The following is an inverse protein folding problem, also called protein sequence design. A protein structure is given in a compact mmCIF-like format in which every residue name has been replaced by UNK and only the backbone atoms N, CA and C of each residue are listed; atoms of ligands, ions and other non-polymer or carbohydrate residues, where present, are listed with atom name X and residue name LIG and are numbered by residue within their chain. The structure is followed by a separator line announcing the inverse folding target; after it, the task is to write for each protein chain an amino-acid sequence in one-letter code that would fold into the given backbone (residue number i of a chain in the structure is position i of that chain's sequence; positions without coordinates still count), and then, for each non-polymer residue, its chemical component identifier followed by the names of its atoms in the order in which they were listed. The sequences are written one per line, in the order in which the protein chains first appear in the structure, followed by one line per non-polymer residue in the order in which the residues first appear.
data_IF_427807337591
#
_entry.id   IF_427807337591
#
_cell.length_a   1.000
_cell.length_b   1.000
_cell.length_c   1.000
_cell.angle_alpha   90.00
_cell.angle_beta   90.00
_cell.angle_gamma   90.00
#
_symmetry.space_group_name_H-M   'P 1'
#
loop_
_entity.id
_entity.type
_entity.pdbx_description
1 polymer ?
#
# COMPACT_ATOMS: atom_id res chain seq x y z
N UNK A 1 49.45 21.59 11.61
CA UNK A 1 49.42 23.13 10.99
C UNK A 1 50.51 23.32 9.83
N UNK A 2 50.14 24.08 8.51
CA UNK A 2 50.97 24.11 7.27
C UNK A 2 50.22 23.07 6.47
N UNK A 3 49.23 23.18 5.65
CA UNK A 3 48.79 23.94 4.56
C UNK A 3 49.53 24.08 3.50
N UNK A 4 48.32 24.61 2.40
CA UNK A 4 49.23 24.61 0.77
C UNK A 4 49.52 23.58 0.01
N UNK A 5 48.66 23.45 -1.54
CA UNK A 5 48.04 23.98 -2.31
C UNK A 5 47.49 23.08 -3.29
N UNK A 6 46.18 23.13 -3.78
CA UNK A 6 46.07 23.99 -5.25
C UNK A 6 46.67 22.91 -6.30
N UNK A 7 45.59 22.18 -7.12
CA UNK A 7 44.73 22.76 -8.46
C UNK A 7 45.67 22.65 -9.94
N UNK A 8 45.22 21.71 -10.37
CA UNK A 8 44.87 21.59 -11.91
C UNK A 8 44.53 20.84 -12.96
N UNK A 9 43.31 20.72 -13.25
CA UNK A 9 43.03 20.24 -14.19
C UNK A 9 43.83 20.75 -16.02
N UNK A 10 43.91 19.60 -16.93
CA UNK A 10 42.92 19.84 -18.20
C UNK A 10 43.12 18.97 -18.97
N UNK A 11 41.79 18.34 -19.45
CA UNK A 11 41.92 17.58 -20.74
C UNK A 11 42.74 18.06 -21.98
N UNK A 12 42.54 16.87 -23.10
CA UNK A 12 42.18 16.64 -24.48
C UNK A 12 41.98 15.51 -24.82
N UNK A 13 41.34 15.45 -25.57
CA UNK A 13 40.93 14.00 -26.55
C UNK A 13 42.27 13.91 -27.79
N UNK A 14 41.61 12.51 -28.57
CA UNK A 14 41.97 11.85 -29.75
C UNK A 14 43.19 10.85 -30.20
N UNK A 15 43.67 10.70 -30.80
CA UNK A 15 42.87 9.52 -31.94
C UNK A 15 44.01 8.84 -32.55
N UNK A 16 44.12 8.12 -33.51
CA UNK A 16 44.85 7.24 -34.34
C UNK A 16 45.97 6.84 -34.10
N UNK A 17 46.19 5.12 -34.23
CA UNK A 17 46.81 4.56 -35.18
C UNK A 17 48.71 4.77 -35.73
N UNK A 18 49.10 4.01 -35.41
CA UNK A 18 49.72 3.19 -36.63
C UNK A 18 50.97 2.24 -35.96
N UNK A 19 50.61 0.50 -36.45
CA UNK A 19 51.69 -0.45 -37.17
C UNK A 19 52.63 -0.87 -36.75
N UNK A 20 52.63 -2.44 -37.03
CA UNK A 20 53.49 -3.48 -37.40
C UNK A 20 54.68 -4.09 -36.40
N UNK A 21 54.65 -5.46 -36.76
CA UNK A 21 54.84 -6.09 -37.52
C UNK A 21 54.93 -8.05 -36.81
N UNK A 22 54.67 -8.42 -37.36
CA UNK A 22 54.96 -10.24 -37.66
C UNK A 22 54.80 -11.32 -36.56
N UNK A 23 53.93 -12.33 -37.28
CA UNK A 23 54.14 -13.39 -36.95
C UNK A 23 54.37 -14.24 -35.69
N UNK A 24 52.93 -15.68 -35.23
CA UNK A 24 53.10 -16.79 -35.37
C UNK A 24 51.34 -17.07 -35.08
N UNK A 25 51.15 -17.92 -35.85
CA UNK A 25 49.89 -19.14 -35.85
C UNK A 25 50.03 -20.02 -35.15
N UNK A 26 49.48 -21.17 -34.78
CA UNK A 26 48.10 -20.69 -34.19
C UNK A 26 47.82 -22.20 -32.83
N UNK A 27 47.18 -21.91 -31.83
CA UNK A 27 46.41 -22.48 -30.77
C UNK A 27 45.15 -22.50 -30.42
N UNK A 28 44.19 -23.40 -30.48
CA UNK A 28 42.84 -22.89 -30.07
C UNK A 28 42.95 -23.29 -28.64
N UNK A 29 41.34 -23.13 -28.14
CA UNK A 29 40.56 -23.05 -26.74
C UNK A 29 40.15 -21.63 -26.13
N UNK A 30 38.61 -21.69 -25.84
CA UNK A 30 37.72 -21.96 -26.25
C UNK A 30 36.84 -20.78 -26.30
N UNK A 31 35.30 -20.67 -27.14
CA UNK A 31 34.13 -19.82 -27.00
C UNK A 31 34.33 -19.28 -25.35
N UNK A 32 34.09 -18.14 -25.68
CA UNK A 32 33.68 -16.92 -24.52
C UNK A 32 32.44 -17.36 -24.71
N UNK A 33 31.80 -18.14 -23.69
CA UNK A 33 30.39 -17.88 -23.67
C UNK A 33 29.40 -16.45 -22.98
N UNK A 34 28.66 -16.75 -24.11
CA UNK A 34 27.86 -15.34 -24.03
C UNK A 34 27.30 -15.11 -22.86
N UNK A 35 27.62 -14.48 -21.81
CA UNK A 35 26.84 -13.96 -20.69
C UNK A 35 25.47 -13.53 -21.19
N UNK A 36 24.39 -14.39 -20.35
CA UNK A 36 23.26 -14.01 -21.03
C UNK A 36 22.75 -12.55 -20.01
N UNK A 37 22.82 -11.43 -20.59
CA UNK A 37 22.00 -10.47 -20.20
C UNK A 37 20.83 -10.91 -19.49
N UNK A 38 20.55 -11.40 -18.54
CA UNK A 38 18.93 -11.39 -17.34
C UNK A 38 18.50 -9.64 -17.52
N UNK A 39 18.06 -9.27 -18.50
CA UNK A 39 17.47 -8.15 -18.53
C UNK A 39 16.03 -8.26 -17.08
N UNK A 40 16.30 -8.58 -15.72
CA UNK A 40 16.04 -8.32 -14.91
C UNK A 40 14.09 -7.54 -15.32
N UNK A 41 13.30 -8.49 -15.81
CA UNK A 41 11.65 -7.64 -15.83
C UNK A 41 11.62 -6.70 -14.70
N UNK A 42 11.33 -5.53 -15.08
CA UNK A 42 10.97 -4.16 -13.93
C UNK A 42 9.81 -5.22 -13.16
N UNK A 43 9.23 -4.94 -12.41
CA UNK A 43 8.26 -5.30 -11.29
C UNK A 43 7.29 -4.27 -11.74
N UNK A 44 6.02 -5.44 -12.01
CA UNK A 44 5.05 -4.19 -12.45
C UNK A 44 4.25 -3.69 -11.83
N UNK A 45 4.49 -2.11 -12.03
CA UNK A 45 3.86 -1.39 -10.81
C UNK A 45 2.54 -1.26 -10.42
N UNK A 46 2.25 -1.77 -9.17
CA UNK A 46 0.78 -1.86 -8.51
C UNK A 46 0.02 -0.26 -9.43
N UNK A 47 -1.30 -0.24 -9.80
CA UNK A 47 -2.35 0.68 -9.82
C UNK A 47 -2.31 1.36 -8.78
N UNK A 48 -1.93 2.85 -9.22
CA UNK A 48 -1.79 3.95 -8.09
C UNK A 48 -3.35 4.11 -7.38
N UNK A 49 -3.50 4.08 -5.69
CA UNK A 49 -4.23 4.24 -5.02
C UNK A 49 -5.44 5.42 -5.62
N UNK A 50 -6.86 4.85 -5.21
CA UNK A 50 -8.13 5.52 -5.62
C UNK A 50 -8.26 6.41 -4.63
N UNK A 51 -8.75 8.34 -5.02
CA UNK A 51 -8.50 9.02 -3.95
C UNK A 51 -10.12 9.58 -4.29
N UNK A 52 -10.57 9.81 -3.19
CA UNK A 52 -11.84 10.47 -3.35
C UNK A 52 -11.54 12.02 -2.56
N UNK A 53 -11.63 12.89 -2.78
CA UNK A 53 -11.56 14.33 -2.58
C UNK A 53 -12.90 14.68 -1.52
N UNK A 54 -12.50 15.37 -0.80
CA UNK A 54 -13.11 16.35 -0.09
C UNK A 54 -14.80 16.77 -0.25
N UNK A 55 -14.78 17.51 -1.91
CA UNK A 55 -15.79 18.22 -2.06
C UNK A 55 -17.12 16.91 -2.55
N UNK A 56 -16.25 16.21 -2.72
CA UNK A 56 -17.48 14.64 -3.78
C UNK A 56 -18.42 14.18 -2.67
N UNK A 57 -19.69 13.59 -2.70
CA UNK A 57 -20.69 13.40 -2.00
C UNK A 57 -21.24 11.79 -3.06
N UNK A 58 -21.04 10.62 -2.16
CA UNK A 58 -20.96 9.73 -2.76
C UNK A 58 -22.52 8.86 -2.22
N UNK A 59 -23.11 8.41 -2.98
CA UNK A 59 -24.71 7.61 -2.35
C UNK A 59 -24.46 6.54 -3.05
N UNK A 60 -24.26 5.49 -2.75
CA UNK A 60 -24.61 4.02 -3.30
C UNK A 60 -23.32 3.33 -2.60
N UNK A 61 -23.02 2.21 -3.47
CA UNK A 61 -21.93 0.91 -3.23
C UNK A 61 -20.85 1.01 -4.08
N UNK A 62 -19.79 1.20 -3.47
CA UNK A 62 -18.23 1.28 -3.61
C UNK A 62 -17.16 -0.12 -4.20
N UNK A 63 -16.72 -0.45 -5.07
CA UNK A 63 -16.03 -1.58 -4.83
C UNK A 63 -15.00 -1.33 -5.36
N UNK A 64 -13.69 -1.80 -4.92
CA UNK A 64 -12.36 -1.53 -5.83
C UNK A 64 -11.24 -2.49 -5.04
N UNK A 65 -10.27 -2.94 -6.20
CA UNK A 65 -9.15 -4.61 -5.61
C UNK A 65 -7.73 -3.99 -5.39
N UNK A 66 -8.15 -2.56 -5.02
CA UNK A 66 -6.93 -1.98 -4.95
C UNK A 66 -7.08 -1.31 -3.46
N UNK A 67 -6.18 0.21 -3.11
CA UNK A 67 -6.15 0.85 -2.08
C UNK A 67 -7.21 1.84 -2.40
N UNK A 68 -7.60 2.29 -1.66
CA UNK A 68 -8.64 3.97 -1.53
C UNK A 68 -8.37 4.74 -0.50
N UNK A 69 -8.47 5.73 -0.82
CA UNK A 69 -8.61 7.17 -0.13
C UNK A 69 -9.27 7.91 0.47
N UNK A 70 -10.81 8.13 1.00
CA UNK A 70 -11.62 8.90 1.06
C UNK A 70 -11.56 10.18 2.11
N UNK A 71 -11.31 11.36 1.56
CA UNK A 71 -11.85 12.53 2.12
C UNK A 71 -12.70 13.46 1.95
N UNK A 72 -14.16 12.91 1.60
CA UNK A 72 -15.27 13.29 1.27
C UNK A 72 -16.14 12.27 2.01
N UNK A 73 -17.84 12.42 1.91
CA UNK A 73 -18.75 11.98 2.15
C UNK A 73 -19.01 10.92 1.41
N UNK A 74 -19.39 9.58 1.70
CA UNK A 74 -19.74 8.61 1.48
C UNK A 74 -21.19 7.95 2.36
N UNK A 75 -22.45 7.81 1.69
CA UNK A 75 -23.31 7.05 1.77
C UNK A 75 -23.62 5.92 1.36
N UNK A 76 -23.29 4.56 1.70
CA UNK A 76 -23.87 3.07 1.57
C UNK A 76 -22.08 2.37 1.88
N UNK A 77 -22.24 1.41 0.76
CA UNK A 77 -21.30 0.10 1.42
C UNK A 77 -19.71 0.21 0.47
N UNK A 78 -19.33 -0.20 0.79
CA UNK A 78 -17.82 0.05 0.35
C UNK A 78 -16.64 -1.27 0.77
N UNK A 79 -16.35 -1.72 -0.55
CA UNK A 79 -15.84 -3.17 -0.56
C UNK A 79 -14.16 -2.65 -1.10
N UNK A 80 -12.92 -2.99 -0.29
CA UNK A 80 -11.55 -2.56 -0.53
C UNK A 80 -11.09 -3.31 0.09
N UNK A 81 -9.72 -3.56 -1.15
CA UNK A 81 -8.34 -4.13 -0.01
C UNK A 81 -8.40 -3.32 0.71
N UNK A 82 -7.49 -2.01 0.73
CA UNK A 82 -7.00 -1.18 1.93
C UNK A 82 -7.68 0.29 1.86
N UNK A 83 -8.75 0.53 2.79
CA UNK A 83 -8.94 1.70 2.96
C UNK A 83 -8.70 2.62 4.33
N UNK A 84 -8.42 3.97 3.21
CA UNK A 84 -7.64 5.13 4.24
C UNK A 84 -9.03 5.95 4.25
N UNK A 85 -9.90 5.98 5.42
CA UNK A 85 -10.42 7.23 5.86
C UNK A 85 -9.76 8.47 6.29
N UNK A 86 -9.67 10.04 5.68
CA UNK A 86 -8.66 10.94 5.62
C UNK A 86 -10.08 11.68 7.27
N UNK A 87 -9.12 12.72 7.66
CA UNK A 87 -9.61 13.38 9.08
C UNK A 87 -11.06 14.44 8.53
N UNK A 88 -11.36 14.62 7.90
CA UNK A 88 -12.44 15.44 7.08
C UNK A 88 -13.30 14.40 6.87
N UNK A 89 -13.44 13.46 6.27
CA UNK A 89 -14.00 12.33 6.01
C UNK A 89 -15.12 11.54 6.67
N UNK A 90 -16.85 12.00 5.95
CA UNK A 90 -17.88 11.02 6.95
C UNK A 90 -18.15 9.82 6.33
N UNK A 91 -18.50 8.73 6.38
CA UNK A 91 -18.91 7.31 6.03
C UNK A 91 -20.10 7.03 6.67
N UNK A 92 -21.04 6.70 6.40
CA UNK A 92 -22.38 6.47 6.89
C UNK A 92 -22.70 4.92 5.57
N UNK A 93 -22.94 3.66 6.27
CA UNK A 93 -22.79 2.24 5.82
C UNK A 93 -22.04 1.42 6.76
N UNK A 94 -21.48 0.15 5.63
CA UNK A 94 -21.26 -1.06 5.96
C UNK A 94 -19.61 -1.00 5.14
N UNK A 95 -18.37 -0.73 5.60
CA UNK A 95 -17.22 -0.90 5.03
C UNK A 95 -16.85 -2.08 5.41
N UNK A 96 -15.77 -2.70 4.38
CA UNK A 96 -15.49 -4.59 4.24
C UNK A 96 -13.99 -4.19 3.71
N UNK A 97 -13.31 -4.42 4.08
CA UNK A 97 -11.77 -4.00 4.11
C UNK A 97 -11.08 -5.01 4.42
N UNK A 98 -9.75 -5.59 4.22
CA UNK A 98 -8.47 -6.15 4.63
C UNK A 98 -7.79 -5.22 5.65
N UNK A 99 -7.57 -4.38 5.00
CA UNK A 99 -6.70 -3.57 5.97
C UNK A 99 -7.78 -1.95 6.09
N UNK A 100 -8.37 -1.50 7.66
CA UNK A 100 -8.72 -0.31 7.75
C UNK A 100 -8.30 0.93 8.41
N UNK A 101 -7.85 1.93 7.85
CA UNK A 101 -7.38 3.07 8.73
C UNK A 101 -8.20 4.32 8.78
N UNK A 102 -8.37 4.31 9.91
CA UNK A 102 -9.71 5.56 10.34
C UNK A 102 -9.04 6.69 10.72
N UNK A 103 -9.47 7.63 10.08
CA UNK A 103 -8.76 9.14 10.89
C UNK A 103 -10.27 9.87 10.50
N UNK A 104 -11.15 9.67 10.21
CA UNK A 104 -12.20 10.02 10.50
C UNK A 104 -13.81 9.81 10.66
N UNK A 105 -14.69 10.53 10.91
CA UNK A 105 -15.87 9.83 10.99
C UNK A 105 -16.81 8.95 10.47
N UNK A 106 -16.90 7.67 11.16
CA UNK A 106 -17.98 6.71 10.53
C UNK A 106 -19.62 6.42 11.54
N UNK A 107 -20.10 6.27 10.94
CA UNK A 107 -21.30 5.60 11.34
C UNK A 107 -22.13 4.26 10.90
N UNK A 108 -21.73 3.32 11.97
CA UNK A 108 -22.39 2.31 10.83
C UNK A 108 -21.49 0.84 11.23
N UNK A 109 -21.16 0.10 10.09
CA UNK A 109 -20.47 -1.49 10.67
C UNK A 109 -19.14 -1.43 9.70
N UNK A 110 -18.18 -1.72 10.80
CA UNK A 110 -17.01 -2.08 9.99
C UNK A 110 -16.47 -3.48 10.36
N UNK A 111 -15.90 -4.05 8.65
CA UNK A 111 -15.50 -5.55 8.65
C UNK A 111 -14.21 -5.38 8.42
N UNK A 112 -12.96 -5.87 9.04
CA UNK A 112 -11.39 -5.96 9.17
C UNK A 112 -10.97 -6.66 9.39
N UNK A 113 -9.76 -7.61 8.35
CA UNK A 113 -8.46 -8.22 9.17
C UNK A 113 -8.01 -7.26 10.51
N UNK A 114 -7.46 -5.95 9.54
CA UNK A 114 -6.60 -5.24 10.54
C UNK A 114 -7.49 -3.71 10.68
N UNK A 115 -7.71 -3.20 11.65
CA UNK A 115 -8.67 -1.97 11.93
C UNK A 115 -7.76 -1.13 12.63
N UNK A 116 -7.42 -0.05 12.49
CA UNK A 116 -6.47 0.68 13.16
C UNK A 116 -7.25 2.01 12.91
N UNK A 117 -7.93 2.71 14.40
CA UNK A 117 -8.22 4.15 14.64
C UNK A 117 -7.34 4.75 15.23
N UNK A 118 -6.70 5.85 14.01
CA UNK A 118 -5.83 7.06 15.02
C UNK A 118 -6.01 7.65 15.88
N UNK A 119 -5.98 8.65 16.63
CA UNK A 119 -5.41 9.68 17.76
C UNK A 119 -7.20 10.44 17.01
N UNK A 120 -7.60 11.14 15.88
CA UNK A 120 -8.55 11.69 15.69
C UNK A 120 -9.76 11.07 15.45
N UNK A 121 -10.12 9.50 15.06
CA UNK A 121 -10.92 8.71 14.85
C UNK A 121 -12.20 8.86 15.29
N UNK A 122 -13.51 8.81 14.62
CA UNK A 122 -14.47 8.90 15.73
C UNK A 122 -15.67 7.92 14.88
N UNK A 123 -15.50 6.98 15.60
CA UNK A 123 -16.61 6.09 15.04
C UNK A 123 -17.98 5.65 16.01
N UNK A 124 -18.93 5.35 15.23
CA UNK A 124 -20.26 4.84 16.44
C UNK A 124 -21.09 4.05 15.68
N UNK A 125 -20.75 2.95 16.01
CA UNK A 125 -21.34 1.22 15.89
C UNK A 125 -20.31 0.29 15.76
N UNK A 126 -20.19 -0.86 14.78
CA UNK A 126 -20.37 -2.21 15.48
C UNK A 126 -19.13 -2.29 14.78
N UNK A 127 -18.06 -2.87 15.20
CA UNK A 127 -16.74 -3.22 14.83
C UNK A 127 -16.38 -5.11 14.85
N UNK A 128 -16.34 -5.29 13.42
CA UNK A 128 -16.19 -6.83 13.39
C UNK A 128 -14.03 -7.05 12.47
N UNK A 129 -13.40 -7.57 13.47
CA UNK A 129 -12.21 -7.56 13.25
C UNK A 129 -11.72 -8.79 13.63
N UNK A 130 -10.19 -9.08 12.71
CA UNK A 130 -9.29 -10.01 13.31
C UNK A 130 -8.38 -9.26 14.46
N UNK A 131 -7.53 -8.38 14.12
CA UNK A 131 -6.97 -7.68 14.80
C UNK A 131 -7.20 -6.24 14.97
N UNK A 132 -7.15 -5.44 15.92
CA UNK A 132 -7.66 -4.07 16.31
C UNK A 132 -6.17 -3.35 16.95
N UNK A 133 -6.06 -1.98 16.23
CA UNK A 133 -5.28 -0.97 16.78
C UNK A 133 -6.23 0.14 17.35
N UNK A 134 -6.06 1.12 18.57
CA UNK A 134 -6.13 1.91 18.97
C UNK A 134 -5.74 2.59 19.74
N UNK A 135 -5.06 4.10 18.96
CA UNK A 135 -4.64 5.19 18.98
C UNK A 135 -5.00 5.87 20.30
N UNK A 136 -4.09 6.43 21.16
CA UNK A 136 -4.62 7.04 22.19
C UNK A 136 -5.07 8.59 21.77
N UNK A 137 -6.58 8.93 21.95
CA UNK A 137 -7.94 10.20 21.56
C UNK A 137 -8.51 9.65 20.44
N UNK A 138 -8.34 8.38 20.11
CA UNK A 138 -9.40 8.09 19.37
C UNK A 138 -10.78 8.04 20.20
N UNK A 139 -11.80 8.11 19.85
CA UNK A 139 -12.97 7.92 20.32
C UNK A 139 -14.12 6.83 19.69
N UNK A 140 -14.45 5.94 20.40
CA UNK A 140 -15.02 4.68 19.92
C UNK A 140 -16.78 4.00 20.51
N UNK A 141 -17.57 4.51 20.05
CA UNK A 141 -18.83 4.07 20.62
C UNK A 141 -19.63 2.84 19.81
N UNK A 142 -20.25 1.64 20.34
CA UNK A 142 -20.50 0.60 20.02
C UNK A 142 -19.71 -0.71 21.01
N UNK A 143 -20.20 -1.51 19.74
CA UNK A 143 -19.65 -2.94 19.62
C UNK A 143 -18.41 -3.55 19.20
N UNK A 144 -17.49 -4.27 20.14
CA UNK A 144 -16.39 -4.58 19.17
C UNK A 144 -16.31 -6.73 19.16
N UNK A 145 -16.25 -6.75 18.21
CA UNK A 145 -16.36 -8.61 18.14
C UNK A 145 -15.03 -8.65 17.29
N UNK A 146 -14.35 -10.21 17.65
CA UNK A 146 -13.66 -10.64 17.53
C UNK A 146 -13.64 -11.80 16.36
N UNK A 147 -13.17 -11.83 15.22
CA UNK A 147 -13.50 -12.93 14.19
C UNK A 147 -12.46 -13.42 13.53
N UNK A 148 -12.51 -14.55 13.18
CA UNK A 148 -11.23 -14.75 12.55
C UNK A 148 -11.60 -15.14 10.65
N UNK A 149 -12.85 -14.59 10.54
CA UNK A 149 -13.38 -14.28 9.18
C UNK A 149 -14.19 -13.11 9.26
N UNK A 150 -13.48 -12.04 9.50
CA UNK A 150 -14.60 -11.25 9.66
C UNK A 150 -15.16 -10.70 7.68
N UNK A 151 -14.60 -11.00 6.91
CA UNK A 151 -15.13 -10.42 5.87
C UNK A 151 -16.08 -11.39 5.37
N UNK A 152 -16.06 -13.11 5.34
CA UNK A 152 -17.54 -13.64 5.46
C UNK A 152 -18.80 -13.18 6.31
N UNK A 153 -19.87 -13.16 5.62
CA UNK A 153 -20.92 -12.51 6.21
C UNK A 153 -21.84 -13.20 6.84
N UNK A 154 -21.46 -14.39 7.53
CA UNK A 154 -21.82 -15.22 8.31
C UNK A 154 -21.72 -14.74 9.83
N UNK A 155 -22.87 -14.43 10.18
CA UNK A 155 -23.06 -14.19 12.04
C UNK A 155 -24.61 -14.97 11.85
N UNK A 156 -24.75 -16.21 12.78
CA UNK A 156 -24.05 -16.03 14.03
C UNK A 156 -23.78 -18.09 14.23
N UNK A 157 -23.33 -18.03 15.49
CA UNK A 157 -23.51 -19.65 16.38
C UNK A 157 -24.71 -19.04 16.70
N UNK A 158 -26.10 -20.96 16.45
CA UNK A 158 -27.07 -20.57 17.51
C UNK A 158 -26.88 -20.65 19.12
N UNK A 159 -27.14 -19.44 19.95
CA UNK A 159 -26.85 -20.02 21.31
C UNK A 159 -27.51 -21.36 21.74
N UNK A 160 -26.59 -22.29 22.46
CA UNK A 160 -26.72 -23.45 22.84
C UNK A 160 -28.33 -23.25 23.76
N UNK A 161 -29.20 -23.89 23.36
CA UNK A 161 -29.96 -24.45 24.65
C UNK A 161 -29.46 -24.95 25.31
N UNK A 162 -29.14 -25.19 26.50
CA UNK A 162 -29.09 -26.05 27.30
C UNK A 162 -30.31 -26.51 27.71
N UNK A 163 -30.58 -27.69 27.74
CA UNK A 163 -31.96 -28.64 28.70
C UNK A 163 -31.44 -29.61 29.62
#
# INVERSE_FOLDING_TARGET
MFSKSKINDPAPKADAAKSATRDSKPQAAPAEASKPDFKAAAPKAKPPASVLSSDLHITGNIKTTGDIQVEGTIEGDIRAHLLTVGEGATIKGEIIADDVVINGRIVGRVRGLKVRLTSTARVEGDIIHKTIAIESGAHFEGSVQRQDDPLSAKSAPAAKAEG
#
